data_IF_772918774950
#
_entry.id   IF_772918774950
#
_cell.length_a   1.000
_cell.length_b   1.000
_cell.length_c   1.000
_cell.angle_alpha   90.00
_cell.angle_beta   90.00
_cell.angle_gamma   90.00
#
_symmetry.space_group_name_H-M   'P 1'
#
loop_
_entity.id
_entity.type
_entity.pdbx_description
1 polymer ?
#
# COMPACT_ATOMS: atom_id res chain seq x y z
N UNK A 1 5.29 -9.05 15.34
CA UNK A 1 5.71 -8.22 14.48
C UNK A 1 5.29 -6.57 14.83
N UNK A 2 6.27 -5.50 14.82
CA UNK A 2 6.12 -4.14 15.07
C UNK A 2 5.38 -3.32 13.96
N UNK A 3 5.33 -3.80 13.16
CA UNK A 3 3.66 -3.09 11.66
C UNK A 3 3.07 -4.45 11.28
N UNK A 4 1.75 -3.91 11.06
CA UNK A 4 0.88 -4.86 10.31
C UNK A 4 0.70 -4.23 9.01
N UNK A 5 0.38 -4.23 8.05
CA UNK A 5 0.19 -4.07 6.74
C UNK A 5 -1.05 -4.72 6.34
N UNK A 6 -1.97 -3.85 6.34
CA UNK A 6 -3.62 -4.24 5.74
C UNK A 6 -3.77 -3.77 4.00
N UNK A 7 -3.66 -4.16 2.95
CA UNK A 7 -3.91 -3.75 1.95
C UNK A 7 -5.38 -3.87 1.45
N UNK A 8 -6.13 -3.67 0.27
CA UNK A 8 -7.57 -3.36 -0.19
C UNK A 8 -8.29 -5.00 0.66
N UNK A 9 -9.17 -4.60 1.19
CA UNK A 9 -10.21 -5.86 1.56
C UNK A 9 -11.19 -5.40 0.49
N UNK A 10 -11.30 -6.40 -0.42
CA UNK A 10 -12.41 -6.81 -1.44
C UNK A 10 -12.41 -8.53 -1.90
N UNK A 11 -13.77 -8.47 -2.29
CA UNK A 11 -14.16 -10.23 -2.56
C UNK A 11 -13.39 -10.38 -3.40
N UNK A 12 -12.35 -11.45 -2.89
CA UNK A 12 -11.28 -11.98 -3.27
C UNK A 12 -11.10 -13.14 -2.50
N UNK A 13 -10.62 -14.62 -3.18
CA UNK A 13 -10.16 -15.52 -2.07
C UNK A 13 -11.76 -16.26 -1.73
N UNK A 14 -12.66 -15.88 -1.61
CA UNK A 14 -14.22 -16.19 -1.12
C UNK A 14 -13.81 -17.63 -0.66
N UNK A 15 -13.39 -18.90 -1.08
CA UNK A 15 -12.91 -20.07 -0.57
C UNK A 15 -11.84 -20.00 0.62
N UNK A 16 -11.23 -19.30 0.54
CA UNK A 16 -10.69 -19.29 2.13
C UNK A 16 -10.60 -18.53 2.88
N UNK A 17 -11.23 -17.22 2.80
CA UNK A 17 -11.42 -16.32 3.31
C UNK A 17 -13.26 -15.98 3.88
N UNK A 18 -13.90 -16.48 3.34
CA UNK A 18 -15.23 -16.41 3.59
C UNK A 18 -15.79 -15.66 2.25
N UNK A 19 -17.18 -15.57 2.94
CA UNK A 19 -18.45 -15.44 1.56
C UNK A 19 -18.98 -13.92 1.90
N UNK A 20 -18.42 -13.10 2.58
CA UNK A 20 -19.16 -12.12 2.89
C UNK A 20 -17.33 -11.15 3.19
N UNK A 21 -17.66 -9.13 3.00
CA UNK A 21 -16.41 -8.60 3.01
C UNK A 21 -15.97 -8.49 4.24
N UNK A 22 -16.84 -8.22 5.14
CA UNK A 22 -16.39 -8.59 6.86
C UNK A 22 -15.74 -9.67 7.54
N UNK A 23 -16.03 -11.08 6.67
CA UNK A 23 -15.64 -11.93 6.84
C UNK A 23 -13.83 -11.88 6.49
N UNK A 24 -13.92 -11.59 5.28
CA UNK A 24 -12.84 -11.81 4.90
C UNK A 24 -11.76 -9.99 5.63
N UNK A 25 -12.37 -9.42 5.91
CA UNK A 25 -11.79 -8.31 6.54
C UNK A 25 -11.15 -8.84 7.91
N UNK A 26 -12.11 -9.97 8.47
CA UNK A 26 -11.90 -10.27 10.17
C UNK A 26 -10.36 -11.22 9.80
N UNK A 27 -10.38 -12.36 9.09
CA UNK A 27 -9.21 -12.96 8.57
C UNK A 27 -7.97 -12.19 8.05
N UNK A 28 -8.06 -11.09 7.39
CA UNK A 28 -7.18 -10.12 7.08
C UNK A 28 -6.48 -9.46 8.63
N UNK A 29 -7.58 -8.67 9.11
CA UNK A 29 -7.19 -8.21 10.81
C UNK A 29 -6.28 -9.35 11.54
N UNK A 30 -6.68 -10.02 11.40
CA UNK A 30 -5.80 -11.62 12.15
C UNK A 30 -4.18 -11.26 12.35
N UNK A 31 -3.83 -10.68 11.56
CA UNK A 31 -2.49 -10.24 11.44
C UNK A 31 -2.20 -9.38 12.35
N UNK A 32 -3.13 -8.48 13.01
CA UNK A 32 -2.37 -7.30 14.00
C UNK A 32 -2.30 -8.26 15.50
N UNK A 33 -1.60 -7.06 16.03
CA UNK A 33 -0.61 -7.25 17.09
C UNK A 33 -0.78 -6.62 18.47
N UNK A 34 -1.42 -6.65 19.73
CA UNK A 34 -1.07 -5.72 20.56
C UNK A 34 -0.27 -4.50 20.53
N UNK A 35 0.84 -4.97 19.80
CA UNK A 35 1.96 -3.97 20.17
C UNK A 35 2.72 -3.69 18.66
N UNK A 36 2.02 -3.89 17.85
CA UNK A 36 2.28 -2.97 16.31
C UNK A 36 1.41 -1.67 16.17
N UNK A 37 1.89 -0.74 15.19
CA UNK A 37 1.42 -0.03 14.36
C UNK A 37 0.85 -1.31 13.40
N UNK A 38 -0.51 -0.87 13.46
CA UNK A 38 -1.19 -1.21 11.89
C UNK A 38 -1.47 0.26 10.41
N UNK A 39 -1.20 -0.56 9.80
CA UNK A 39 -1.24 0.24 8.83
C UNK A 39 -2.37 0.09 7.24
N UNK A 40 -3.04 1.19 7.62
CA UNK A 40 -4.33 0.57 6.25
C UNK A 40 -3.94 1.48 5.50
N UNK A 41 -4.04 0.54 4.09
CA UNK A 41 -4.15 1.34 2.65
C UNK A 41 -5.55 1.78 2.30
N UNK A 42 -5.69 2.01 1.04
CA UNK A 42 -6.80 2.79 0.45
C UNK A 42 -8.10 1.53 0.60
N UNK A 43 -9.33 1.77 1.30
CA UNK A 43 -10.16 0.65 1.31
C UNK A 43 -11.69 1.15 0.06
N UNK A 44 -11.57 -0.19 -0.51
CA UNK A 44 -12.42 0.29 -1.73
C UNK A 44 -14.29 0.17 -1.14
N UNK A 45 -14.21 -0.39 0.27
CA UNK A 45 -15.79 -0.54 0.59
C UNK A 45 -15.76 0.12 2.13
N UNK A 46 -16.33 1.46 2.16
CA UNK A 46 -16.65 2.42 2.95
C UNK A 46 -16.91 2.02 4.75
N UNK A 47 -17.67 0.85 4.83
CA UNK A 47 -17.74 0.19 5.79
C UNK A 47 -16.08 -0.64 6.82
N UNK A 48 -15.10 -0.55 5.36
CA UNK A 48 -14.32 -2.01 5.76
C UNK A 48 -12.71 -0.59 7.34
N UNK A 49 -12.46 0.35 6.63
CA UNK A 49 -11.83 1.38 7.92
C UNK A 49 -12.70 1.12 9.30
N UNK A 50 -13.62 1.23 9.49
CA UNK A 50 -13.98 1.26 10.75
C UNK A 50 -13.83 0.10 11.40
N UNK A 51 -14.55 -0.89 10.83
CA UNK A 51 -14.45 -2.52 10.97
C UNK A 51 -12.70 -2.93 11.37
N UNK A 52 -12.11 -2.40 10.61
CA UNK A 52 -10.56 -2.64 11.38
C UNK A 52 -10.10 -2.49 12.34
N UNK A 53 -10.48 -0.91 12.57
CA UNK A 53 -10.24 -0.10 13.36
C UNK A 53 -11.11 -0.82 14.84
N UNK A 54 -12.48 -1.62 14.74
CA UNK A 54 -13.01 -2.32 15.63
C UNK A 54 -12.19 -3.52 16.15
N UNK A 55 -11.86 -4.39 15.12
CA UNK A 55 -10.63 -5.40 15.25
C UNK A 55 -9.54 -5.56 16.17
N UNK A 56 -8.76 -3.89 15.45
CA UNK A 56 -7.92 -3.14 15.98
C UNK A 56 -8.20 -3.29 17.72
N UNK A 57 -8.89 -2.31 17.95
CA UNK A 57 -9.33 -1.56 19.34
C UNK A 57 -9.01 -3.12 20.23
N UNK A 58 -10.27 -4.33 19.72
CA UNK A 58 -10.22 -5.31 20.34
C UNK A 58 -8.84 -6.28 21.06
N UNK A 59 -8.05 -6.37 19.90
CA UNK A 59 -6.93 -7.07 20.10
C UNK A 59 -5.84 -5.73 20.76
N UNK A 60 -5.97 -4.33 20.86
CA UNK A 60 -5.53 -4.04 21.75
C UNK A 60 -4.11 -2.99 21.34
N UNK A 61 -4.55 -2.76 19.55
CA UNK A 61 -3.48 -2.15 19.16
C UNK A 61 -3.11 -0.91 19.25
N UNK A 62 -1.73 -0.37 19.42
CA UNK A 62 -1.35 0.70 19.73
C UNK A 62 -1.63 2.31 18.78
N UNK A 63 -1.38 1.76 17.80
CA UNK A 63 -0.88 3.02 16.85
C UNK A 63 -1.60 2.29 15.57
N UNK A 64 -2.41 3.32 14.40
CA UNK A 64 -2.89 3.40 13.48
C UNK A 64 -2.22 4.47 12.35
N UNK A 65 -2.20 4.04 11.32
CA UNK A 65 -1.74 5.09 10.30
C UNK A 65 -2.41 4.50 9.02
N UNK A 66 -3.52 5.52 8.43
CA UNK A 66 -4.57 5.27 7.76
C UNK A 66 -3.90 5.97 6.23
N UNK A 67 -4.15 5.29 5.14
CA UNK A 67 -3.93 6.33 3.87
C UNK A 67 -5.25 7.64 3.56
N UNK A 68 -4.77 8.70 3.19
CA UNK A 68 -5.83 9.42 3.28
C UNK A 68 -6.36 10.49 5.10
N UNK A 69 -5.60 9.52 5.70
CA UNK A 69 -5.86 9.95 6.84
C UNK A 69 -4.54 10.79 8.04
N UNK A 70 -3.93 9.75 8.08
CA UNK A 70 -2.42 9.87 8.86
C UNK A 70 -1.79 10.05 8.11
N UNK A 71 -1.42 9.54 6.71
CA UNK A 71 -0.60 9.48 5.90
C UNK A 71 -1.51 9.76 4.66
N UNK A 72 -0.93 9.73 3.22
CA UNK A 72 -1.34 9.79 2.01
C UNK A 72 -0.30 10.30 1.20
N UNK A 73 -1.03 9.54 -0.07
CA UNK A 73 -0.25 10.28 -1.48
C UNK A 73 -0.65 11.41 -1.79
N UNK A 74 0.05 12.47 -1.20
CA UNK A 74 -0.26 14.42 -1.83
C UNK A 74 -0.19 14.54 -3.02
N UNK A 75 0.53 14.10 -3.83
CA UNK A 75 1.16 14.55 -5.70
C UNK A 75 1.44 13.09 -6.19
N UNK A 76 1.24 13.04 -7.17
CA UNK A 76 1.32 11.61 -7.95
C UNK A 76 1.66 12.27 -9.68
N UNK A 77 2.16 12.06 -10.83
CA UNK A 77 3.02 12.47 -11.74
C UNK A 77 3.41 11.07 -12.53
N UNK A 78 2.93 10.40 -13.53
CA UNK A 78 3.61 10.00 -14.41
C UNK A 78 5.16 10.14 -14.88
N UNK A 79 5.92 9.25 -14.95
CA UNK A 79 7.36 9.49 -15.13
C UNK A 79 8.03 8.59 -16.02
N UNK A 80 9.46 8.37 -16.87
CA UNK A 80 10.06 7.59 -17.44
C UNK A 80 10.40 6.43 -16.26
N UNK A 81 9.59 5.20 -16.51
CA UNK A 81 10.53 4.42 -16.08
C UNK A 81 9.19 3.75 -14.84
N UNK A 82 8.29 4.40 -14.50
CA UNK A 82 7.65 5.07 -13.18
C UNK A 82 6.59 5.91 -12.62
N UNK A 83 6.61 6.48 -12.18
CA UNK A 83 6.22 7.64 -11.74
C UNK A 83 6.80 8.86 -10.71
N UNK A 84 6.89 9.59 -10.43
CA UNK A 84 7.06 11.01 -9.07
C UNK A 84 6.02 11.02 -8.01
N UNK A 85 5.97 10.86 -6.68
CA UNK A 85 5.04 10.93 -5.77
C UNK A 85 5.85 11.74 -4.69
N UNK A 86 4.57 12.48 -4.00
CA UNK A 86 5.02 13.46 -2.74
C UNK A 86 4.39 12.18 -1.90
N UNK A 87 4.67 11.88 -0.76
CA UNK A 87 4.54 11.34 0.51
C UNK A 87 4.44 11.98 1.46
N UNK A 88 3.27 12.17 2.26
CA UNK A 88 3.05 12.24 3.75
C UNK A 88 2.96 11.11 4.74
N UNK A 89 3.55 10.96 5.67
CA UNK A 89 3.71 10.22 6.70
C UNK A 89 3.90 10.90 7.91
N UNK A 90 2.82 10.38 8.90
CA UNK A 90 3.09 10.72 10.74
C UNK A 90 4.18 11.55 10.99
N UNK A 91 5.40 10.67 10.34
CA UNK A 91 7.09 11.26 10.63
C UNK A 91 7.21 12.84 9.72
N UNK A 92 6.05 13.26 8.64
CA UNK A 92 7.05 13.82 7.26
C UNK A 92 6.53 13.77 6.42
N UNK A 93 7.30 14.83 5.20
CA UNK A 93 6.74 14.77 3.91
C UNK A 93 7.91 14.78 3.01
N UNK A 94 7.87 13.39 1.65
CA UNK A 94 8.95 13.31 1.37
C UNK A 94 8.34 13.26 -0.27
N UNK A 95 9.38 14.29 -0.69
CA UNK A 95 8.62 15.16 -1.96
C UNK A 95 9.48 14.95 -2.89
N UNK A 96 8.91 14.89 -4.24
CA UNK A 96 9.75 14.09 -5.49
C UNK A 96 10.14 12.96 -5.44
N UNK A 97 9.52 12.17 -4.71
CA UNK A 97 10.29 10.24 -4.28
C UNK A 97 9.74 9.90 -6.10
N UNK A 98 10.42 9.13 -7.03
CA UNK A 98 10.48 8.37 -8.02
C UNK A 98 10.16 7.05 -7.19
N UNK A 99 8.89 6.37 -8.03
CA UNK A 99 8.68 4.99 -7.66
C UNK A 99 8.80 4.35 -9.15
N UNK A 100 9.63 2.95 -9.26
CA UNK A 100 9.91 2.57 -10.39
C UNK A 100 8.59 0.95 -10.78
N UNK A 101 7.61 1.61 -10.19
CA UNK A 101 6.17 0.82 -10.41
C UNK A 101 5.04 1.64 -11.46
N UNK A 102 4.44 1.46 -12.19
CA UNK A 102 3.05 1.99 -12.37
C UNK A 102 2.09 1.71 -11.87
N UNK A 103 1.00 2.97 -12.07
CA UNK A 103 -1.13 2.97 -11.56
C UNK A 103 -0.45 3.52 -10.12
N UNK A 104 -1.57 3.80 -9.54
CA UNK A 104 -2.12 4.83 -8.82
C UNK A 104 -1.77 3.56 -7.26
N UNK A 105 -2.09 2.77 -7.63
CA UNK A 105 -2.19 1.14 -6.39
C UNK A 105 -0.99 1.44 -6.01
N UNK A 106 0.68 1.64 -6.60
CA UNK A 106 1.75 1.36 -6.51
C UNK A 106 1.94 2.26 -5.87
N UNK A 107 1.49 3.66 -5.67
CA UNK A 107 1.80 4.65 -4.93
C UNK A 107 1.20 4.79 -3.75
N UNK A 108 0.54 3.97 -3.60
CA UNK A 108 -0.70 4.00 -2.02
C UNK A 108 0.42 2.80 -1.35
N UNK A 109 0.70 1.80 -2.43
CA UNK A 109 1.53 0.33 -1.49
C UNK A 109 3.12 1.29 -1.55
N UNK A 110 3.40 2.33 -1.89
CA UNK A 110 4.80 2.66 -1.42
C UNK A 110 4.55 3.62 0.08
N UNK A 111 3.83 4.41 -0.06
CA UNK A 111 3.34 4.97 1.36
C UNK A 111 3.43 3.75 2.32
N UNK A 112 2.27 2.88 2.25
CA UNK A 112 2.19 1.68 3.13
C UNK A 112 3.97 1.30 3.53
N UNK A 113 4.45 0.81 2.26
CA UNK A 113 5.82 0.11 2.96
C UNK A 113 6.45 1.44 3.63
N UNK A 114 6.96 2.71 3.50
CA UNK A 114 7.43 3.60 4.03
C UNK A 114 6.93 3.78 5.21
N UNK A 115 5.44 3.91 5.44
CA UNK A 115 4.60 3.94 7.04
C UNK A 115 5.71 2.86 8.14
N UNK A 116 5.41 1.48 7.41
CA UNK A 116 6.15 0.77 8.13
C UNK A 116 7.17 0.54 8.32
N UNK A 117 8.39 1.00 7.30
CA UNK A 117 9.70 1.03 7.26
C UNK A 117 9.71 2.31 8.69
N UNK A 118 9.25 3.34 8.70
CA UNK A 118 9.38 4.43 9.74
C UNK A 118 8.98 3.52 11.03
N UNK A 119 8.08 2.46 11.31
CA UNK A 119 8.00 2.28 12.38
C UNK A 119 9.21 1.47 12.99
N UNK A 120 9.24 0.65 11.69
CA UNK A 120 10.75 -0.72 12.24
C UNK A 120 11.71 -0.55 12.11
N UNK A 121 12.54 0.69 11.58
CA UNK A 121 13.77 1.20 11.84
C UNK A 121 14.12 1.92 12.62
N UNK A 122 14.95 1.90 13.78
CA UNK A 122 15.09 2.97 14.96
C UNK A 122 15.81 4.10 14.48
N UNK A 123 15.07 5.02 14.12
CA UNK A 123 15.47 6.39 13.76
C UNK A 123 14.09 7.15 14.34
N UNK A 124 15.35 8.55 14.96
CA UNK A 124 14.20 9.90 15.41
C UNK A 124 13.63 10.16 14.75
N UNK A 125 12.38 10.57 14.56
CA UNK A 125 11.66 11.06 13.49
C UNK A 125 11.70 10.59 11.78
N UNK A 126 11.67 11.42 10.86
CA UNK A 126 11.73 10.91 9.51
C UNK A 126 12.80 9.91 8.90
N UNK A 127 12.73 8.93 7.87
CA UNK A 127 13.69 8.44 7.74
C UNK A 127 14.54 9.51 6.48
N UNK A 128 15.78 9.06 6.36
CA UNK A 128 16.78 9.81 5.01
C UNK A 128 15.93 10.02 3.75
N UNK A 129 15.95 11.17 3.46
CA UNK A 129 15.20 11.09 1.86
C UNK A 129 15.87 10.36 1.02
N UNK A 130 17.12 10.41 0.71
CA UNK A 130 17.91 10.12 -0.50
C UNK A 130 17.86 8.25 -0.17
N UNK A 131 18.12 7.75 1.03
CA UNK A 131 17.70 6.23 1.17
C UNK A 131 16.16 5.51 0.73
N UNK A 132 15.35 6.61 1.20
CA UNK A 132 13.92 6.71 0.61
C UNK A 132 14.16 6.43 -1.11
N UNK A 133 14.30 7.34 -1.54
CA UNK A 133 14.61 7.54 -3.50
C UNK A 133 15.41 6.24 -3.52
N UNK A 134 16.04 5.95 -3.08
CA UNK A 134 17.04 5.53 -3.66
C UNK A 134 16.45 3.50 -3.59
N UNK A 135 15.92 3.40 -2.61
CA UNK A 135 15.18 2.03 -2.28
C UNK A 135 13.90 2.26 -2.74
N UNK A 136 12.89 2.84 -3.02
CA UNK A 136 11.81 3.19 -4.20
C UNK A 136 12.08 3.63 -5.77
N UNK A 137 13.06 3.68 -6.19
CA UNK A 137 13.55 4.08 -7.56
C UNK A 137 13.97 2.65 -7.29
N UNK A 138 14.24 1.82 -6.76
CA UNK A 138 15.24 0.34 -6.94
C UNK A 138 14.42 -0.63 -7.24
N UNK A 139 12.96 -0.50 -6.74
CA UNK A 139 12.05 -1.61 -6.82
C UNK A 139 11.72 -1.96 -8.10
N UNK A 140 11.68 -3.60 -7.86
CA UNK A 140 10.98 -4.45 -9.15
C UNK A 140 10.15 -5.15 -8.41
N UNK A 141 8.96 -5.59 -9.45
CA UNK A 141 7.79 -6.60 -8.98
C UNK A 141 7.75 -7.30 -10.02
N UNK A 142 8.39 -8.42 -10.79
CA UNK A 142 8.21 -8.93 -11.76
C UNK A 142 6.35 -9.32 -11.56
N UNK A 143 5.81 -8.92 -13.04
CA UNK A 143 4.57 -9.21 -13.28
C UNK A 143 3.41 -8.43 -12.35
N UNK A 144 3.84 -6.90 -12.27
CA UNK A 144 3.10 -5.80 -12.27
C UNK A 144 3.42 -4.53 -13.07
N UNK A 145 2.63 -4.68 -13.92
CA UNK A 145 2.56 -3.90 -15.00
C UNK A 145 4.00 -3.47 -15.60
N UNK A 146 4.72 -4.94 -15.47
CA UNK A 146 5.77 -4.60 -15.90
C UNK A 146 6.32 -5.04 -17.71
N UNK A 147 6.94 -3.97 -18.01
CA UNK A 147 7.19 -3.94 -19.65
C UNK A 147 8.25 -4.59 -19.95
N UNK A 148 8.00 -5.42 -20.38
CA UNK A 148 8.82 -6.71 -21.29
C UNK A 148 9.31 -6.25 -22.84
N UNK A 149 8.92 -5.55 -23.09
CA UNK A 149 9.47 -5.03 -24.82
C UNK A 149 8.82 -3.64 -25.05
N UNK A 150 9.52 -3.00 -25.87
CA UNK A 150 9.08 -1.89 -26.12
C UNK A 150 8.80 -1.04 -27.23
N UNK A 151 8.97 -2.04 -28.06
CA UNK A 151 8.39 -2.11 -29.92
C UNK A 151 8.00 -3.58 -30.39
N UNK A 152 7.13 -3.65 -30.18
CA UNK A 152 5.80 -3.37 -29.87
C UNK A 152 5.64 -3.18 -28.33
N UNK A 153 5.19 -2.36 -27.41
CA UNK A 153 4.72 -2.41 -26.11
C UNK A 153 4.42 -4.01 -26.04
N UNK A 154 4.91 -4.97 -24.70
CA UNK A 154 4.53 -6.00 -24.28
C UNK A 154 4.41 -5.87 -22.55
N UNK A 155 3.28 -5.73 -22.17
CA UNK A 155 3.29 -5.83 -20.68
C UNK A 155 2.45 -6.65 -19.92
N UNK A 156 3.34 -7.38 -19.00
CA UNK A 156 3.02 -8.00 -18.14
C UNK A 156 2.60 -7.85 -16.66
N UNK A 157 0.72 -8.19 -16.33
CA UNK A 157 0.78 -8.00 -15.16
C UNK A 157 0.00 -9.03 -14.63
N UNK A 158 0.23 -9.32 -13.61
CA UNK A 158 -0.27 -10.95 -12.35
C UNK A 158 -1.24 -10.45 -11.90
N UNK A 159 -2.53 -9.59 -12.42
CA UNK A 159 -3.65 -9.07 -11.82
C UNK A 159 -5.30 -10.40 -12.69
N UNK A 160 -5.72 -10.75 -11.94
CA UNK A 160 -6.86 -11.82 -12.09
C UNK A 160 -7.92 -11.74 -11.33
N UNK A 161 -8.36 -10.62 -10.66
CA UNK A 161 -9.48 -10.42 -10.06
C UNK A 161 -10.10 -9.26 -10.82
N UNK A 162 -10.92 -8.13 -10.30
CA UNK A 162 -12.12 -7.08 -11.18
C UNK A 162 -11.16 -6.20 -11.07
N UNK A 163 -10.81 -5.44 -9.42
CA UNK A 163 -10.09 -4.67 -8.96
C UNK A 163 -8.60 -4.53 -9.43
N UNK A 164 -7.91 -5.68 -9.85
CA UNK A 164 -6.89 -5.74 -10.34
C UNK A 164 -7.02 -5.34 -11.90
N UNK A 165 -8.17 -5.54 -12.65
CA UNK A 165 -7.99 -5.54 -14.44
C UNK A 165 -8.72 -3.54 -14.15
N UNK A 166 -9.27 -3.37 -13.44
CA UNK A 166 -9.48 -1.73 -13.41
C UNK A 166 -8.33 -1.05 -12.50
N UNK A 167 -7.37 -1.50 -11.93
CA UNK A 167 -5.89 -0.58 -11.62
C UNK A 167 -5.18 -0.77 -13.06
N UNK A 168 -5.44 -1.63 -13.83
CA UNK A 168 -4.31 -2.07 -14.93
C UNK A 168 -4.43 -0.83 -16.25
N UNK A 169 -5.87 -0.94 -16.27
CA UNK A 169 -6.77 0.18 -17.15
C UNK A 169 -6.77 1.04 -16.98
N UNK A 170 -6.74 2.13 -15.15
CA UNK A 170 -6.29 2.69 -15.10
C UNK A 170 -4.59 3.41 -15.49
N UNK A 171 -3.67 2.36 -15.35
CA UNK A 171 -2.77 2.70 -15.46
C UNK A 171 -2.06 3.07 -16.92
N UNK A 172 -2.52 2.74 -18.07
CA UNK A 172 -2.18 2.01 -19.49
C UNK A 172 -2.80 3.56 -20.50
#
# INVERSE_FOLDING_TARGET
GDASIIGPVDMDHMQWLGDTIEQIAGEKAGIMKPTSTVIIGPQPHEQIPALLEDYAREVGVQAFVRDGVEAEVSSRAAAVGGQMVTLRTPQGVYEHIPVSMFGEHQAHNALAALCAAEVVIPVAGQLDADVVTQALSAVKVPGRIEVIRRSPTIVIDGGHNENAVNALRAAL
#
